data_IF_031641345258
#
_entry.id   IF_031641345258
#
_cell.length_a   1.000
_cell.length_b   1.000
_cell.length_c   1.000
_cell.angle_alpha   90.00
_cell.angle_beta   90.00
_cell.angle_gamma   90.00
#
_symmetry.space_group_name_H-M   'P 1'
#
loop_
_entity.id
_entity.type
_entity.pdbx_description
1 polymer ?
#
# COMPACT_ATOMS: atom_id res chain seq x y z
N UNK A 1 -21.53 -7.35 0.60
CA UNK A 1 -21.97 -5.58 1.08
C UNK A 1 -20.93 -5.31 2.35
N UNK A 2 -20.37 -5.63 3.25
CA UNK A 2 -19.53 -4.57 4.12
C UNK A 2 -17.96 -4.09 3.27
N UNK A 3 -17.73 -5.16 2.35
CA UNK A 3 -16.11 -4.70 1.62
C UNK A 3 -16.81 -4.01 0.30
N UNK A 4 -18.23 -4.08 -0.07
CA UNK A 4 -18.53 -2.71 -1.16
C UNK A 4 -18.99 -1.35 -0.47
N UNK A 5 -19.82 -1.65 0.72
CA UNK A 5 -20.20 -0.24 1.28
C UNK A 5 -18.63 0.69 1.27
N UNK A 6 -17.44 -0.11 2.07
CA UNK A 6 -15.99 0.74 1.90
C UNK A 6 -15.70 1.40 0.72
N UNK A 7 -15.41 -0.14 -0.26
CA UNK A 7 -15.07 0.29 -1.80
C UNK A 7 -16.32 1.27 -2.45
N UNK A 8 -17.19 1.69 -2.44
CA UNK A 8 -18.01 2.75 -2.43
C UNK A 8 -17.72 4.34 -1.71
N UNK A 9 -17.73 4.32 -0.62
CA UNK A 9 -17.16 5.80 0.28
C UNK A 9 -15.38 6.11 0.08
N UNK A 10 -15.02 4.77 -0.17
CA UNK A 10 -13.38 5.20 -1.20
C UNK A 10 -13.66 5.69 -2.66
N UNK A 11 -14.03 5.32 -3.09
CA UNK A 11 -14.70 6.03 -4.56
C UNK A 11 -15.50 6.67 -4.43
N UNK A 12 -16.15 7.29 -3.51
CA UNK A 12 -16.91 8.55 -2.97
C UNK A 12 -15.77 9.62 -2.75
N UNK A 13 -14.93 9.40 -1.79
CA UNK A 13 -13.84 10.38 -1.38
C UNK A 13 -13.01 10.83 -2.32
N UNK A 14 -12.90 9.85 -3.73
CA UNK A 14 -11.71 10.03 -4.18
C UNK A 14 -12.27 11.01 -5.95
N UNK A 15 -13.52 10.56 -6.02
CA UNK A 15 -14.26 11.44 -7.17
C UNK A 15 -14.45 12.71 -6.26
N UNK A 16 -14.65 12.96 -5.47
CA UNK A 16 -14.61 14.71 -4.60
C UNK A 16 -12.93 15.09 -4.55
N UNK A 17 -12.24 14.31 -4.29
CA UNK A 17 -10.98 14.93 -4.35
C UNK A 17 -10.73 15.43 -5.72
N UNK A 18 -10.71 14.06 -6.93
CA UNK A 18 -10.31 14.59 -8.42
C UNK A 18 -11.46 15.82 -8.70
N UNK A 19 -12.54 16.12 -8.73
CA UNK A 19 -13.58 17.27 -9.14
C UNK A 19 -12.80 17.99 -8.15
N UNK A 20 -12.38 18.46 -6.73
CA UNK A 20 -12.20 19.54 -6.09
C UNK A 20 -12.99 19.73 -5.46
N UNK A 21 -14.10 19.17 -5.74
CA UNK A 21 -14.91 19.35 -4.46
C UNK A 21 -14.86 18.19 -2.94
N UNK A 22 -13.96 17.88 -2.35
CA UNK A 22 -14.28 17.56 -1.18
C UNK A 22 -15.06 17.74 -0.49
N UNK A 23 -15.75 17.34 0.62
CA UNK A 23 -16.86 17.71 1.70
C UNK A 23 -15.70 17.93 2.74
N UNK A 24 -15.96 19.47 3.58
CA UNK A 24 -15.32 19.60 4.78
C UNK A 24 -15.86 18.31 5.60
N UNK A 25 -14.59 18.09 6.38
CA UNK A 25 -14.60 16.80 7.77
C UNK A 25 -15.74 17.94 9.24
N UNK A 26 -16.59 17.35 8.93
CA UNK A 26 -17.80 17.50 10.24
C UNK A 26 -18.39 16.61 10.93
N UNK A 27 -18.71 16.83 11.76
CA UNK A 27 -19.59 15.94 12.76
C UNK A 27 -20.08 14.48 12.04
N UNK A 28 -21.28 15.74 11.20
CA UNK A 28 -22.10 14.81 10.44
C UNK A 28 -21.62 14.43 9.19
N UNK A 29 -20.25 14.96 8.84
CA UNK A 29 -19.63 13.80 7.65
C UNK A 29 -19.42 11.98 8.01
N UNK A 30 -19.04 12.56 9.64
CA UNK A 30 -18.55 11.59 10.32
C UNK A 30 -19.33 10.13 10.60
N UNK A 31 -20.54 10.68 10.93
CA UNK A 31 -22.21 10.30 10.98
C UNK A 31 -22.70 9.56 9.44
N UNK A 32 -22.31 10.29 8.81
CA UNK A 32 -22.45 9.76 7.13
C UNK A 32 -21.79 8.43 6.69
N UNK A 33 -20.54 8.72 7.35
CA UNK A 33 -19.40 7.30 7.19
C UNK A 33 -20.19 6.27 8.04
N UNK A 34 -19.92 6.60 8.94
CA UNK A 34 -20.39 5.24 9.88
C UNK A 34 -22.19 4.77 9.25
N UNK A 35 -22.94 5.52 9.38
CA UNK A 35 -24.20 5.11 8.64
C UNK A 35 -24.07 4.37 7.27
N UNK A 36 -23.47 5.01 6.32
CA UNK A 36 -23.09 3.98 5.09
C UNK A 36 -22.65 2.55 5.12
N UNK A 37 -21.06 2.89 6.40
CA UNK A 37 -20.61 1.70 6.16
C UNK A 37 -21.17 0.79 6.57
N UNK A 38 -22.19 1.08 7.59
CA UNK A 38 -23.11 0.05 8.39
C UNK A 38 -24.14 -0.29 7.46
N UNK A 39 -24.42 0.27 6.25
CA UNK A 39 -25.75 -0.07 5.71
C UNK A 39 -25.99 -1.58 4.73
N UNK A 40 -27.39 -1.99 5.26
CA UNK A 40 -27.58 -3.34 5.00
C UNK A 40 -26.39 -4.72 6.05
N UNK A 41 -26.13 -4.28 6.46
CA UNK A 41 -25.42 -4.88 7.57
C UNK A 41 -26.60 -5.43 8.79
N UNK A 42 -26.18 -6.89 9.68
CA UNK A 42 -26.61 -6.83 10.74
C UNK A 42 -26.05 -6.59 11.81
N UNK A 43 -26.75 -5.98 13.06
CA UNK A 43 -26.63 -4.67 13.93
C UNK A 43 -27.01 -5.66 15.14
N UNK A 44 -26.90 -4.70 16.18
CA UNK A 44 -26.96 -5.13 17.40
C UNK A 44 -28.33 -4.50 17.93
N UNK A 45 -29.01 -4.67 18.44
CA UNK A 45 -29.84 -4.02 18.99
C UNK A 45 -29.76 -2.33 18.99
N UNK A 46 -29.28 -2.21 19.90
CA UNK A 46 -28.76 -1.04 20.37
C UNK A 46 -27.65 -0.16 19.73
N UNK A 47 -27.52 -0.71 18.24
CA UNK A 47 -26.60 -0.19 17.05
C UNK A 47 -27.83 0.40 16.04
N UNK A 48 -27.52 2.07 16.13
CA UNK A 48 -27.97 2.64 15.04
C UNK A 48 -27.00 3.55 14.31
N UNK A 49 -27.02 2.95 13.39
CA UNK A 49 -25.90 3.82 11.70
C UNK A 49 -26.22 4.83 11.94
N UNK A 50 -24.70 5.77 12.20
CA UNK A 50 -24.58 6.87 12.03
C UNK A 50 -25.70 8.02 13.46
N UNK A 51 -25.79 7.62 14.35
CA UNK A 51 -25.96 7.70 15.65
C UNK A 51 -25.18 7.55 16.75
N UNK A 52 -24.99 8.44 17.43
CA UNK A 52 -23.78 8.25 18.59
C UNK A 52 -24.74 7.37 19.88
N UNK A 53 -24.06 6.32 20.09
CA UNK A 53 -24.42 5.57 20.94
C UNK A 53 -24.48 6.05 22.57
N UNK A 54 -25.75 5.36 22.87
CA UNK A 54 -26.16 5.69 24.14
C UNK A 54 -25.99 4.76 25.52
N UNK A 55 -24.73 3.87 25.41
CA UNK A 55 -24.69 3.36 26.58
C UNK A 55 -23.01 2.46 26.15
N UNK A 56 -22.22 2.56 27.15
CA UNK A 56 -20.89 2.25 27.63
C UNK A 56 -20.47 0.98 26.75
N UNK A 57 -19.56 0.96 25.71
CA UNK A 57 -18.89 0.11 25.03
C UNK A 57 -17.43 -0.32 25.77
N UNK A 58 -17.07 -1.24 25.62
CA UNK A 58 -15.29 -1.74 25.68
C UNK A 58 -15.14 -2.26 24.52
N UNK A 59 -13.87 -1.60 24.13
CA UNK A 59 -13.06 -2.23 22.90
C UNK A 59 -12.13 -3.09 22.55
N UNK A 60 -12.51 -4.34 22.63
CA UNK A 60 -11.31 -5.67 22.88
C UNK A 60 -11.36 -6.13 24.28
N UNK A 61 -10.17 -6.07 25.04
CA UNK A 61 -10.31 -6.49 26.49
C UNK A 61 -9.91 -5.23 27.58
N UNK A 62 -9.28 -4.35 27.20
CA UNK A 62 -8.94 -3.59 27.72
C UNK A 62 -9.24 -2.18 27.42
N UNK A 63 -9.99 -1.63 26.67
CA UNK A 63 -9.99 -0.05 26.36
C UNK A 63 -11.81 0.20 26.52
N UNK A 64 -12.12 1.72 27.03
CA UNK A 64 -13.44 2.10 27.78
C UNK A 64 -13.31 2.76 27.13
N UNK A 65 -13.87 3.62 26.02
CA UNK A 65 -14.68 4.48 25.27
C UNK A 65 -15.56 5.69 26.19
N UNK A 66 -14.90 6.48 25.58
CA UNK A 66 -15.85 8.10 26.55
C UNK A 66 -16.89 7.77 27.07
N UNK A 67 -17.38 8.45 27.99
CA UNK A 67 -18.44 8.02 28.40
C UNK A 67 -19.92 8.19 27.24
N UNK A 68 -20.78 7.70 27.47
CA UNK A 68 -22.07 8.18 25.89
C UNK A 68 -22.66 9.58 26.33
N UNK A 69 -22.83 9.92 27.38
CA UNK A 69 -23.06 11.42 27.70
C UNK A 69 -22.25 12.63 27.20
N UNK A 70 -20.75 12.31 26.96
CA UNK A 70 -19.85 12.86 26.42
C UNK A 70 -19.76 12.92 25.11
N UNK A 71 -20.39 12.21 24.25
CA UNK A 71 -19.55 11.74 22.84
C UNK A 71 -19.98 12.76 22.19
N UNK A 72 -21.23 13.65 21.94
CA UNK A 72 -21.43 14.84 21.18
C UNK A 72 -20.54 16.09 21.34
N UNK A 73 -20.36 16.25 23.03
CA UNK A 73 -19.40 17.10 23.16
C UNK A 73 -18.22 17.24 22.63
N UNK A 74 -17.51 15.79 22.93
CA UNK A 74 -16.29 15.10 22.36
C UNK A 74 -16.52 15.43 21.08
N UNK A 75 -16.82 15.24 20.46
CA UNK A 75 -17.10 15.00 18.70
C UNK A 75 -16.83 16.33 18.08
N UNK A 76 -17.61 17.47 18.46
CA UNK A 76 -17.41 18.88 17.95
C UNK A 76 -16.35 19.42 18.68
N UNK A 77 -15.93 18.99 19.58
CA UNK A 77 -14.33 19.39 19.95
C UNK A 77 -13.34 18.71 18.89
N UNK A 78 -13.45 17.57 18.74
CA UNK A 78 -12.45 16.90 17.97
C UNK A 78 -12.54 17.35 16.20
N UNK A 79 -13.69 17.58 16.08
CA UNK A 79 -14.09 18.05 14.55
C UNK A 79 -13.24 19.81 14.57
N UNK A 80 -13.61 20.82 15.65
CA UNK A 80 -12.62 22.07 16.21
C UNK A 80 -11.41 22.08 15.89
N UNK A 81 -10.99 21.22 16.71
CA UNK A 81 -9.75 20.88 17.10
C UNK A 81 -8.49 20.86 15.30
N UNK A 82 -9.38 19.38 15.09
CA UNK A 82 -9.12 19.11 13.36
C UNK A 82 -8.75 20.74 12.65
N UNK A 83 -9.65 21.64 12.34
CA UNK A 83 -9.88 22.73 11.36
C UNK A 83 -9.14 23.72 12.21
N UNK A 84 -8.85 23.50 13.40
CA UNK A 84 -7.69 24.77 14.26
C UNK A 84 -6.37 24.01 12.88
N UNK A 85 -6.04 22.44 13.32
CA UNK A 85 -4.57 22.36 13.00
C UNK A 85 -4.78 22.36 11.07
N UNK A 86 -5.86 22.77 10.54
CA UNK A 86 -6.17 22.92 9.07
C UNK A 86 -5.19 24.57 9.10
N UNK A 87 -5.49 25.29 9.48
CA UNK A 87 -5.14 26.78 9.60
C UNK A 87 -3.74 26.76 9.84
N UNK A 88 -2.68 26.19 10.16
CA UNK A 88 -1.51 25.88 10.40
C UNK A 88 -0.83 25.63 9.45
N UNK A 89 -0.86 24.76 8.44
CA UNK A 89 -0.99 24.05 6.92
C UNK A 89 0.17 24.84 6.21
N UNK A 90 -0.28 26.18 6.26
CA UNK A 90 0.50 26.86 5.76
C UNK A 90 1.86 27.23 5.88
N UNK A 91 1.71 27.35 7.30
CA UNK A 91 3.05 27.15 8.44
C UNK A 91 4.41 26.21 8.29
N UNK A 92 3.67 24.69 8.62
CA UNK A 92 4.10 23.49 8.75
C UNK A 92 3.93 22.41 7.86
N UNK A 93 3.17 22.66 6.86
CA UNK A 93 3.15 22.37 5.21
C UNK A 93 2.54 20.92 5.50
N UNK A 94 2.83 20.01 4.51
CA UNK A 94 2.54 18.58 4.40
C UNK A 94 3.23 17.60 5.90
N UNK A 95 3.90 17.47 6.52
CA UNK A 95 4.36 17.03 7.71
C UNK A 95 2.89 17.06 9.01
N UNK A 96 2.38 18.43 9.10
CA UNK A 96 0.85 18.18 9.68
C UNK A 96 -0.18 18.03 9.05
N UNK A 97 -0.21 17.88 7.89
CA UNK A 97 -1.44 17.26 7.50
C UNK A 97 -1.21 15.92 7.64
N UNK A 98 -0.37 15.47 7.39
CA UNK A 98 0.07 13.90 7.64
C UNK A 98 -0.54 13.45 9.39
N UNK A 99 0.36 14.55 9.98
CA UNK A 99 0.14 14.10 11.83
C UNK A 99 -1.55 14.49 11.55
N UNK A 100 -1.96 15.20 11.26
CA UNK A 100 -3.71 15.50 11.65
C UNK A 100 -4.64 14.34 10.97
N UNK A 101 -4.12 13.61 10.14
CA UNK A 101 -4.57 12.57 9.55
C UNK A 101 -4.63 11.10 10.74
N UNK A 102 -3.28 11.03 11.28
CA UNK A 102 -3.06 9.94 12.48
C UNK A 102 -3.76 11.02 13.92
N UNK A 103 -3.63 11.66 13.62
CA UNK A 103 -4.74 12.15 14.87
C UNK A 103 -5.80 12.30 15.42
N UNK A 104 -6.93 11.91 13.90
CA UNK A 104 -7.70 11.77 13.98
C UNK A 104 -8.56 10.84 14.00
N UNK A 105 -7.53 9.85 13.72
CA UNK A 105 -7.78 8.13 13.66
C UNK A 105 -7.45 8.01 15.48
N UNK A 106 -6.60 8.11 16.04
CA UNK A 106 -6.34 8.03 17.35
C UNK A 106 -7.47 8.41 18.27
N UNK A 107 -8.18 10.19 17.93
CA UNK A 107 -9.16 10.60 18.96
C UNK A 107 -10.13 9.85 18.69
N UNK A 108 -10.77 9.59 17.55
CA UNK A 108 -12.00 8.95 16.64
C UNK A 108 -12.21 7.50 17.63
N UNK A 109 -10.99 6.84 17.78
CA UNK A 109 -10.80 5.38 18.47
C UNK A 109 -10.87 5.68 19.98
N UNK A 110 -10.66 6.78 20.49
CA UNK A 110 -10.33 6.96 22.06
C UNK A 110 -11.74 7.14 22.21
N UNK A 111 -12.58 8.24 21.60
CA UNK A 111 -14.04 8.98 22.11
C UNK A 111 -14.94 7.78 21.56
N UNK A 112 -14.58 6.92 20.57
CA UNK A 112 -15.65 5.37 20.08
C UNK A 112 -17.18 5.60 20.49
N UNK A 113 -17.51 6.97 19.44
CA UNK A 113 -19.10 7.34 19.32
C UNK A 113 -20.14 6.28 18.65
N UNK A 114 -19.90 5.51 18.24
CA UNK A 114 -20.88 4.36 17.53
C UNK A 114 -20.95 3.76 18.47
N UNK A 115 -22.20 3.07 18.49
CA UNK A 115 -22.53 1.62 18.82
C UNK A 115 -21.58 0.09 17.74
N UNK A 116 -21.48 0.44 16.93
CA UNK A 116 -20.48 -0.22 15.91
C UNK A 116 -20.01 0.16 14.45
N UNK A 117 -18.77 -0.04 13.77
CA UNK A 117 -18.33 0.64 12.86
C UNK A 117 -17.08 1.45 13.08
N UNK A 118 -16.66 2.16 14.37
CA UNK A 118 -15.92 2.77 14.54
C UNK A 118 -14.39 2.99 14.47
N UNK A 119 -13.93 1.77 14.50
CA UNK A 119 -12.46 1.37 13.50
C UNK A 119 -12.78 1.92 11.93
N UNK A 120 -13.67 1.16 11.25
CA UNK A 120 -13.81 1.31 10.07
C UNK A 120 -14.14 2.94 9.37
N UNK A 121 -14.89 3.90 10.37
CA UNK A 121 -14.84 5.41 10.61
C UNK A 121 -13.76 5.70 10.97
N UNK A 122 -12.84 5.38 11.69
CA UNK A 122 -11.94 6.24 11.93
C UNK A 122 -10.83 5.98 10.79
N UNK A 123 -10.69 4.69 10.03
CA UNK A 123 -10.02 4.33 8.44
C UNK A 123 -10.25 5.77 7.96
N UNK A 124 -11.64 5.56 7.62
CA UNK A 124 -12.48 6.59 6.61
C UNK A 124 -11.99 8.07 6.87
N UNK A 125 -12.17 8.40 8.16
CA UNK A 125 -11.97 9.67 8.26
C UNK A 125 -10.16 9.93 8.23
N UNK A 126 -9.53 8.49 8.26
CA UNK A 126 -7.92 9.35 7.93
C UNK A 126 -7.48 9.47 6.83
N UNK A 127 -8.29 8.05 5.68
CA UNK A 127 -8.07 8.38 4.55
C UNK A 127 -8.88 9.28 3.59
N UNK A 128 -9.50 9.89 3.91
CA UNK A 128 -10.17 11.61 3.46
C UNK A 128 -9.08 12.26 4.09
N UNK A 129 -7.94 12.30 5.02
CA UNK A 129 -7.12 13.31 5.49
C UNK A 129 -6.52 13.63 4.79
N UNK A 130 -5.69 11.80 4.63
CA UNK A 130 -4.42 11.74 3.80
C UNK A 130 -4.93 12.00 2.49
N UNK A 131 -5.41 12.11 1.81
CA UNK A 131 -6.05 12.49 0.43
C UNK A 131 -6.37 14.25 0.48
N UNK A 132 -6.83 14.58 0.90
CA UNK A 132 -6.43 16.12 1.30
C UNK A 132 -5.32 16.79 1.77
N UNK A 133 -4.43 15.96 2.06
CA UNK A 133 -3.04 16.23 2.15
C UNK A 133 -2.08 16.06 1.22
N UNK A 134 -2.62 15.68 -0.21
CA UNK A 134 -1.81 15.62 -1.45
C UNK A 134 -1.42 13.88 -1.48
N UNK A 135 -1.56 12.86 -0.59
CA UNK A 135 -0.87 11.38 -0.77
C UNK A 135 -1.92 11.12 -1.81
N UNK A 136 -1.14 10.10 -2.67
CA UNK A 136 -1.97 9.55 -3.74
C UNK A 136 -2.44 8.44 -3.43
N UNK A 137 -3.57 8.30 -3.47
CA UNK A 137 -4.75 6.98 -3.42
C UNK A 137 -4.22 6.30 -3.41
N UNK A 138 -3.41 5.42 -3.56
CA UNK A 138 -2.70 4.08 -3.58
C UNK A 138 -1.78 4.24 -2.75
N UNK A 139 -1.61 5.33 -1.59
CA UNK A 139 -0.56 5.33 -0.75
C UNK A 139 -1.12 6.04 0.17
N UNK A 140 -2.91 6.03 0.38
CA UNK A 140 -3.43 6.78 1.51
C UNK A 140 -4.50 5.45 2.48
N UNK A 141 -4.32 4.28 1.80
CA UNK A 141 -4.46 3.29 2.45
C UNK A 141 -3.55 2.41 2.87
N UNK A 142 -2.50 2.59 2.99
CA UNK A 142 -0.67 1.94 3.67
C UNK A 142 -1.15 2.27 4.96
N UNK A 143 -1.32 3.05 5.63
CA UNK A 143 -1.70 3.03 6.59
C UNK A 143 -2.19 2.24 7.64
N UNK A 144 -3.82 2.38 7.19
CA UNK A 144 -4.78 1.35 7.62
C UNK A 144 -4.47 -0.30 7.35
N UNK A 145 -3.30 -0.53 6.40
CA UNK A 145 -2.68 -1.50 6.20
C UNK A 145 -1.80 -2.32 6.86
N UNK A 146 -1.19 -1.30 7.55
CA UNK A 146 -0.08 -1.37 8.38
C UNK A 146 -0.59 -1.67 9.90
N UNK A 147 -1.59 -0.70 10.27
CA UNK A 147 -2.11 -1.17 11.39
C UNK A 147 -2.63 -2.57 11.26
N UNK A 148 -3.05 -3.30 10.35
CA UNK A 148 -4.10 -4.55 10.26
C UNK A 148 -2.90 -5.54 10.50
N UNK A 149 -2.01 -5.56 9.38
CA UNK A 149 -0.83 -6.41 9.37
C UNK A 149 -0.04 -6.18 10.53
N UNK A 150 0.15 -5.29 11.53
CA UNK A 150 0.71 -5.15 12.83
C UNK A 150 -0.62 -5.53 14.19
N UNK A 151 -1.61 -5.68 13.96
CA UNK A 151 -2.95 -5.18 14.76
C UNK A 151 -2.66 -5.80 16.20
N UNK A 152 -1.55 -6.48 16.50
CA UNK A 152 -1.64 -6.59 18.17
C UNK A 152 -0.87 -6.01 18.48
N UNK A 153 -0.02 -5.39 17.65
CA UNK A 153 0.77 -4.22 18.21
C UNK A 153 0.08 -2.58 18.15
N UNK A 154 -0.84 -2.43 17.33
CA UNK A 154 -1.55 -1.31 16.85
C UNK A 154 -2.38 -1.33 18.40
N UNK A 155 -3.41 -2.02 18.57
CA UNK A 155 -4.09 -2.10 19.63
C UNK A 155 -2.97 -1.65 21.20
N UNK A 156 -1.87 -2.42 21.54
CA UNK A 156 -0.92 -2.35 22.31
C UNK A 156 -0.53 -0.78 22.67
N UNK A 157 -0.53 -0.43 21.13
CA UNK A 157 0.02 1.10 21.16
C UNK A 157 -0.76 2.27 21.35
N UNK A 158 -2.17 1.96 20.89
CA UNK A 158 -3.64 2.37 21.25
C UNK A 158 -4.05 2.49 22.54
N UNK A 159 -4.04 1.19 23.32
CA UNK A 159 -4.13 1.23 24.46
C UNK A 159 -2.60 2.44 25.67
N UNK A 160 -1.76 2.20 25.52
CA UNK A 160 -0.53 2.54 25.94
C UNK A 160 -0.87 4.41 26.00
N UNK A 161 -1.39 4.92 24.76
CA UNK A 161 -1.39 6.07 23.96
C UNK A 161 -2.57 6.68 24.78
N UNK A 162 -3.77 6.42 25.24
CA UNK A 162 -4.73 6.38 25.91
C UNK A 162 -4.79 6.79 27.59
N UNK A 163 -3.69 6.21 28.18
CA UNK A 163 -3.32 6.35 29.79
C UNK A 163 -2.42 7.36 29.98
N UNK A 164 -3.19 7.65 31.19
CA UNK A 164 -2.73 9.86 31.86
C UNK A 164 -1.71 9.83 31.69
N UNK A 165 -0.88 8.32 32.61
CA UNK A 165 0.39 8.33 33.18
C UNK A 165 1.41 7.62 32.58
N UNK A 166 1.37 7.85 31.38
CA UNK A 166 2.33 7.05 30.12
C UNK A 166 2.74 8.49 29.46
N UNK A 167 3.88 9.25 30.05
CA UNK A 167 4.30 10.52 29.70
C UNK A 167 4.49 10.55 28.12
N UNK A 168 4.85 9.50 27.36
CA UNK A 168 5.02 9.29 25.88
C UNK A 168 3.81 8.91 25.00
N UNK A 169 3.01 8.07 25.57
CA UNK A 169 2.25 6.85 24.71
C UNK A 169 1.57 7.73 23.73
N UNK A 170 0.99 8.65 23.46
CA UNK A 170 0.69 9.47 22.49
C UNK A 170 2.23 9.54 21.07
N UNK A 171 2.78 10.19 21.56
CA UNK A 171 4.34 10.57 20.65
C UNK A 171 4.97 8.58 20.11
N UNK A 172 4.71 8.18 21.26
CA UNK A 172 4.98 6.53 21.03
C UNK A 172 4.05 5.69 19.90
N UNK A 173 2.68 6.21 19.46
CA UNK A 173 1.90 5.79 18.59
C UNK A 173 2.41 6.93 17.03
N UNK A 174 1.97 7.70 17.29
CA UNK A 174 2.54 8.93 16.13
C UNK A 174 4.12 8.16 15.28
N UNK A 175 4.90 7.99 16.28
CA UNK A 175 6.06 7.22 15.55
C UNK A 175 5.88 5.75 15.15
N UNK A 176 5.04 5.01 15.86
CA UNK A 176 4.21 3.61 15.21
C UNK A 176 4.02 3.82 13.84
N UNK A 177 3.29 4.96 13.97
CA UNK A 177 2.16 5.01 13.12
C UNK A 177 3.23 5.70 11.53
N UNK A 178 3.79 6.62 11.83
CA UNK A 178 4.78 7.64 10.97
C UNK A 178 5.92 6.05 10.32
N UNK A 179 6.20 5.80 11.09
CA UNK A 179 7.35 4.90 10.72
C UNK A 179 6.34 3.87 9.76
N UNK A 180 5.56 3.07 10.29
CA UNK A 180 5.23 2.13 9.35
C UNK A 180 4.29 2.72 7.74
N UNK A 181 4.07 3.92 8.16
CA UNK A 181 3.83 4.48 6.42
C UNK A 181 4.87 4.70 5.92
N UNK A 182 6.01 5.40 6.36
CA UNK A 182 7.25 5.43 5.60
C UNK A 182 7.77 4.12 5.36
N UNK A 183 7.90 3.04 5.66
CA UNK A 183 8.11 1.91 5.24
C UNK A 183 7.14 1.12 4.20
N UNK A 184 6.03 1.51 4.72
CA UNK A 184 5.30 0.74 3.50
C UNK A 184 5.14 1.68 2.24
N UNK A 185 5.52 3.26 1.98
CA UNK A 185 5.93 3.91 1.08
C UNK A 185 6.95 3.21 0.32
N UNK A 186 7.96 3.86 1.02
CA UNK A 186 9.26 2.49 0.49
C UNK A 186 9.02 1.10 -0.41
N UNK A 187 7.95 0.28 0.50
CA UNK A 187 8.26 -1.18 0.14
C UNK A 187 7.54 -0.71 -1.88
N UNK A 188 6.25 0.05 -1.49
CA UNK A 188 5.33 0.06 -2.56
C UNK A 188 6.42 1.10 -3.68
N UNK A 189 6.91 1.90 -3.59
CA UNK A 189 7.73 2.40 -4.42
C UNK A 189 8.81 1.38 -5.18
N UNK A 190 8.90 0.76 -4.23
CA UNK A 190 10.20 -0.08 -4.72
C UNK A 190 9.63 -1.56 -5.65
N UNK A 191 8.03 -1.57 -4.84
CA UNK A 191 7.51 -3.33 -6.04
C UNK A 191 7.05 -2.25 -7.17
N UNK A 192 6.86 -0.84 -7.59
CA UNK A 192 5.84 -0.21 -8.64
C UNK A 192 7.37 -0.13 -9.35
N UNK A 193 8.50 0.29 -8.56
CA UNK A 193 9.84 0.09 -9.98
C UNK A 193 10.12 -0.93 -10.56
N UNK A 194 9.98 -2.03 -9.40
CA UNK A 194 9.93 -3.35 -9.97
C UNK A 194 9.57 -4.02 -10.90
N UNK A 195 7.94 -3.52 -11.34
CA UNK A 195 7.44 -3.92 -12.48
C UNK A 195 7.32 -3.22 -13.41
N UNK A 196 7.83 -1.99 -13.20
CA UNK A 196 8.36 -0.96 -14.31
C UNK A 196 9.30 -1.47 -15.75
N UNK A 197 10.48 -1.89 -14.21
CA UNK A 197 11.65 -2.31 -15.13
C UNK A 197 11.40 -3.93 -15.41
N UNK A 198 10.02 -4.61 -15.40
CA UNK A 198 9.70 -5.82 -16.28
C UNK A 198 9.04 -5.76 -16.96
N UNK A 199 8.34 -4.69 -16.93
CA UNK A 199 7.74 -4.35 -18.32
C UNK A 199 8.21 -3.56 -19.11
N UNK A 200 9.44 -2.75 -19.00
CA UNK A 200 10.34 -2.12 -20.14
C UNK A 200 10.93 -3.16 -20.56
N UNK A 201 11.82 -3.91 -19.59
CA UNK A 201 12.40 -5.40 -20.15
C UNK A 201 11.73 -6.30 -20.64
N UNK A 202 10.37 -6.48 -21.23
CA UNK A 202 9.86 -6.95 -21.45
C UNK A 202 9.59 -6.90 -22.81
N UNK A 203 9.19 -5.29 -23.38
CA UNK A 203 9.08 -4.00 -24.40
C UNK A 203 10.49 -4.46 -24.76
N UNK A 204 11.26 -4.29 -24.57
CA UNK A 204 12.89 -3.86 -25.02
C UNK A 204 13.26 -5.56 -25.81
N UNK A 205 12.97 -6.55 -25.43
CA UNK A 205 13.18 -7.99 -25.79
C UNK A 205 12.28 -8.64 -26.97
N UNK A 206 10.73 -7.95 -27.12
CA UNK A 206 10.40 -7.66 -27.91
C UNK A 206 10.74 -7.31 -29.10
N UNK A 207 11.33 -5.66 -28.59
CA UNK A 207 12.25 -4.82 -30.08
C UNK A 207 12.94 -5.48 -30.47
N UNK A 208 13.78 -6.13 -30.03
CA UNK A 208 15.22 -6.70 -30.27
C UNK A 208 14.68 -7.75 -31.55
N UNK A 209 13.51 -8.62 -31.09
CA UNK A 209 13.13 -9.47 -31.74
C UNK A 209 11.98 -9.33 -32.96
N UNK A 210 11.71 -8.13 -33.31
CA UNK A 210 10.42 -7.92 -34.09
C UNK A 210 10.64 -8.06 -35.32
N UNK A 211 12.51 -7.32 -35.71
CA UNK A 211 12.35 -7.60 -36.64
C UNK A 211 13.35 -9.16 -37.33
N UNK A 212 13.20 -9.40 -36.65
CA UNK A 212 13.94 -10.74 -36.94
C UNK A 212 13.07 -11.67 -37.48
N UNK A 213 12.75 -12.69 -38.96
CA UNK A 213 11.98 -13.31 -39.28
C UNK A 213 11.94 -14.60 -37.88
N UNK A 214 10.55 -15.05 -37.71
CA UNK A 214 10.03 -16.08 -37.06
C UNK A 214 10.34 -17.42 -36.79
N UNK A 215 12.22 -17.26 -37.50
CA UNK A 215 12.37 -19.05 -37.53
C UNK A 215 12.28 -19.45 -35.87
N UNK A 216 12.37 -20.81 -35.92
CA UNK A 216 11.96 -21.43 -34.59
C UNK A 216 13.28 -21.17 -33.55
N UNK A 217 14.62 -20.73 -34.05
CA UNK A 217 15.87 -20.69 -33.74
C UNK A 217 15.82 -19.14 -32.54
N UNK A 218 14.99 -18.07 -33.32
CA UNK A 218 14.99 -17.02 -32.76
C UNK A 218 13.56 -16.77 -31.97
N UNK A 219 12.47 -17.79 -32.56
CA UNK A 219 11.55 -17.82 -30.99
C UNK A 219 12.02 -18.34 -29.70
N UNK A 220 12.87 -19.65 -29.79
CA UNK A 220 13.57 -20.34 -28.95
C UNK A 220 14.78 -19.30 -27.77
N UNK A 221 15.30 -18.41 -28.95
CA UNK A 221 16.08 -17.21 -28.15
C UNK A 221 15.23 -16.45 -27.55
N UNK A 222 14.34 -15.56 -28.13
CA UNK A 222 13.36 -14.80 -26.92
C UNK A 222 12.69 -15.73 -26.45
N UNK A 223 11.70 -16.53 -26.37
CA UNK A 223 11.22 -17.14 -24.68
C UNK A 223 12.83 -17.62 -23.65
N UNK A 224 13.67 -17.81 -24.05
CA UNK A 224 14.92 -18.10 -23.31
C UNK A 224 15.00 -16.58 -22.39
N UNK A 225 15.22 -15.75 -23.33
CA UNK A 225 15.38 -14.17 -22.81
C UNK A 225 14.43 -13.88 -21.76
N UNK A 226 13.11 -13.83 -22.27
CA UNK A 226 12.17 -13.35 -21.62
C UNK A 226 12.07 -14.16 -19.82
N UNK A 227 12.17 -15.70 -20.08
CA UNK A 227 12.92 -16.50 -19.22
C UNK A 227 13.37 -16.48 -18.01
N UNK A 228 14.42 -16.06 -19.09
CA UNK A 228 15.93 -15.66 -17.79
C UNK A 228 15.53 -15.10 -16.30
N UNK A 229 15.58 -15.45 -15.34
CA UNK A 229 15.37 -14.53 -14.24
C UNK A 229 16.18 -13.71 -13.63
N UNK A 230 16.10 -12.79 -13.32
CA UNK A 230 16.88 -11.55 -12.54
C UNK A 230 17.19 -12.13 -11.14
N UNK A 231 18.47 -12.45 -10.79
CA UNK A 231 18.15 -13.06 -9.47
C UNK A 231 19.94 -12.00 -8.78
N UNK A 232 19.63 -11.78 -7.05
CA UNK A 232 20.87 -11.17 -6.77
C UNK A 232 21.82 -12.14 -6.32
N UNK A 233 21.77 -13.32 -6.09
CA UNK A 233 23.01 -13.95 -5.61
C UNK A 233 23.41 -15.29 -6.49
N UNK A 234 24.81 -15.13 -6.55
CA UNK A 234 25.44 -15.59 -7.28
C UNK A 234 25.25 -17.46 -7.63
N UNK A 235 24.73 -18.25 -5.97
CA UNK A 235 24.32 -19.33 -6.18
C UNK A 235 22.97 -19.44 -6.93
N UNK A 236 22.39 -18.46 -7.35
CA UNK A 236 20.48 -18.59 -7.75
C UNK A 236 20.80 -18.35 -9.35
N UNK A 237 22.04 -18.09 -9.83
CA UNK A 237 22.38 -18.32 -11.15
C UNK A 237 22.22 -19.11 -12.40
N UNK A 238 21.69 -19.21 -13.15
CA UNK A 238 20.94 -20.29 -14.08
C UNK A 238 22.11 -20.85 -14.64
N UNK A 239 22.69 -22.07 -14.68
CA UNK A 239 23.70 -22.60 -15.64
C UNK A 239 22.63 -23.24 -16.84
N UNK A 240 24.07 -23.86 -17.87
CA UNK A 240 23.24 -24.14 -18.97
C UNK A 240 22.24 -25.38 -18.88
N UNK A 241 22.85 -26.16 -18.08
CA UNK A 241 22.61 -27.18 -17.75
C UNK A 241 20.66 -27.24 -17.34
N UNK A 242 20.60 -26.12 -16.62
CA UNK A 242 19.13 -25.93 -15.46
C UNK A 242 18.33 -25.17 -17.21
N UNK A 243 18.55 -24.57 -18.16
CA UNK A 243 17.90 -24.29 -19.01
C UNK A 243 16.85 -25.08 -19.73
N UNK A 244 16.86 -26.35 -19.75
CA UNK A 244 15.39 -27.23 -20.41
C UNK A 244 14.75 -27.41 -19.31
N UNK A 245 15.39 -27.30 -17.74
CA UNK A 245 14.03 -26.87 -16.95
C UNK A 245 13.74 -26.03 -16.65
N UNK A 246 14.00 -24.79 -16.90
CA UNK A 246 13.34 -23.17 -16.33
C UNK A 246 11.95 -23.19 -16.23
N UNK A 247 11.26 -23.30 -17.27
CA UNK A 247 10.08 -23.66 -17.24
C UNK A 247 8.98 -23.98 -18.55
N UNK A 248 7.72 -24.75 -18.56
CA UNK A 248 7.09 -25.39 -18.93
C UNK A 248 7.65 -25.31 -20.53
N UNK A 249 7.49 -23.73 -21.23
CA UNK A 249 7.40 -23.35 -22.75
C UNK A 249 8.97 -23.25 -22.95
N UNK A 250 10.40 -22.95 -21.73
CA UNK A 250 11.45 -22.92 -22.52
C UNK A 250 11.79 -25.02 -22.27
N UNK A 251 11.32 -25.54 -21.63
CA UNK A 251 11.60 -26.96 -21.50
C UNK A 251 11.33 -27.89 -22.77
N UNK A 252 9.80 -27.66 -23.76
CA UNK A 252 9.37 -27.64 -25.13
C UNK A 252 9.93 -26.89 -25.97
N UNK A 253 10.89 -26.09 -25.98
CA UNK A 253 11.62 -25.20 -27.36
C UNK A 253 13.04 -26.21 -27.21
N UNK A 254 13.20 -26.55 -25.85
CA UNK A 254 14.99 -27.43 -25.54
C UNK A 254 14.68 -28.61 -25.70
N UNK A 255 13.75 -29.43 -25.60
CA UNK A 255 13.88 -30.98 -25.44
C UNK A 255 14.66 -31.59 -26.19
N UNK A 256 14.66 -31.18 -27.30
CA UNK A 256 15.20 -32.32 -28.68
C UNK A 256 16.46 -30.91 -29.17
N UNK A 257 17.55 -30.41 -27.94
CA UNK A 257 18.33 -29.29 -28.66
C UNK A 257 19.62 -29.69 -27.73
N UNK A 258 20.83 -29.73 -28.65
CA UNK A 258 21.87 -29.92 -28.34
C UNK A 258 22.57 -28.94 -27.29
N UNK A 259 23.31 -29.77 -26.53
CA UNK A 259 24.40 -28.65 -25.58
C UNK A 259 25.26 -28.00 -26.56
N UNK A 260 25.49 -27.81 -27.64
CA UNK A 260 26.23 -27.39 -28.46
C UNK A 260 25.19 -25.80 -28.60
N UNK A 261 23.80 -25.91 -29.36
CA UNK A 261 22.80 -24.91 -29.59
C UNK A 261 22.48 -24.42 -28.56
N UNK A 262 22.63 -24.74 -26.90
CA UNK A 262 22.23 -24.11 -25.94
C UNK A 262 23.33 -23.35 -25.74
N UNK A 263 24.47 -23.78 -25.80
CA UNK A 263 25.90 -22.83 -25.95
C UNK A 263 26.09 -21.56 -26.55
N UNK A 264 25.58 -21.77 -28.10
CA UNK A 264 25.18 -21.09 -29.20
C UNK A 264 24.26 -20.15 -28.71
N UNK A 265 23.37 -20.40 -28.51
CA UNK A 265 21.77 -19.38 -27.98
C UNK A 265 22.60 -18.61 -26.76
N UNK A 266 22.53 -19.13 -25.73
CA UNK A 266 23.51 -18.18 -25.17
C UNK A 266 24.61 -17.19 -25.57
N UNK A 267 25.35 -17.86 -26.26
CA UNK A 267 26.40 -16.95 -26.63
C UNK A 267 25.79 -15.48 -27.37
N UNK A 268 24.65 -16.21 -28.26
CA UNK A 268 23.80 -14.99 -28.97
C UNK A 268 23.54 -13.91 -27.89
N UNK A 269 22.55 -14.47 -26.86
CA UNK A 269 21.82 -13.47 -26.28
C UNK A 269 23.42 -12.32 -25.08
N UNK A 270 24.20 -13.46 -24.82
CA UNK A 270 24.97 -12.15 -24.03
C UNK A 270 25.90 -11.11 -25.23
N UNK A 271 25.83 -11.20 -26.74
CA UNK A 271 26.11 -10.55 -27.59
C UNK A 271 25.25 -9.34 -27.84
N UNK A 272 23.76 -9.79 -27.01
CA UNK A 272 22.58 -9.07 -27.31
C UNK A 272 22.62 -8.50 -26.12
N UNK A 273 23.24 -8.84 -25.11
CA UNK A 273 22.81 -7.84 -23.43
C UNK A 273 22.04 -8.41 -23.03
N UNK A 274 20.99 -9.22 -24.00
CA UNK A 274 19.76 -9.70 -22.66
C UNK A 274 20.12 -10.50 -21.86
N UNK A 275 21.02 -11.25 -21.65
CA UNK A 275 21.98 -11.91 -20.59
C UNK A 275 23.29 -11.42 -20.26
N UNK A 276 23.54 -11.63 -18.94
CA UNK A 276 25.36 -11.71 -18.31
C UNK A 276 25.74 -12.82 -17.92
N UNK A 277 26.84 -12.91 -17.47
CA UNK A 277 27.61 -13.89 -16.59
C UNK A 277 27.14 -13.47 -15.37
N UNK A 278 26.90 -14.65 -14.45
CA UNK A 278 26.91 -13.97 -12.87
C UNK A 278 27.14 -15.70 -11.91
N UNK A 279 28.18 -15.49 -11.58
CA UNK A 279 28.85 -16.50 -10.86
C UNK A 279 29.29 -17.43 -11.85
N UNK A 280 28.56 -18.72 -11.92
CA UNK A 280 28.94 -19.91 -12.07
C UNK A 280 27.54 -20.14 -13.83
N UNK A 281 26.64 -19.38 -13.41
CA UNK A 281 25.63 -18.70 -14.40
C UNK A 281 25.25 -17.78 -14.97
N UNK A 282 24.35 -17.82 -15.34
CA UNK A 282 23.66 -16.49 -16.49
C UNK A 282 22.76 -15.71 -15.62
N UNK A 283 22.21 -14.51 -15.87
CA UNK A 283 20.88 -13.88 -14.93
C UNK A 283 20.15 -12.91 -16.17
N UNK A 284 19.10 -12.44 -16.35
CA UNK A 284 18.68 -11.44 -17.10
C UNK A 284 19.59 -10.44 -16.97
N UNK A 285 19.50 -9.11 -18.10
CA UNK A 285 20.19 -8.03 -17.59
C UNK A 285 19.65 -7.36 -17.30
N UNK A 286 18.23 -7.20 -17.19
CA UNK A 286 17.08 -6.35 -16.71
C UNK A 286 17.84 -4.44 -16.40
N UNK A 287 18.53 -5.26 -15.38
CA UNK A 287 18.99 -3.58 -14.97
C UNK A 287 19.30 -2.64 -15.77
N UNK A 288 19.69 -3.35 -17.33
CA UNK A 288 19.83 -1.91 -17.74
C UNK A 288 18.49 -0.77 -17.82
N UNK A 289 17.49 -0.89 -17.84
CA UNK A 289 16.22 -0.57 -17.33
C UNK A 289 16.34 0.40 -16.65
N UNK A 290 17.20 0.19 -15.21
CA UNK A 290 17.06 0.64 -14.05
C UNK A 290 17.41 2.25 -14.78
N UNK A 291 18.26 2.92 -15.68
CA UNK A 291 18.62 3.73 -16.81
C UNK A 291 18.17 4.52 -17.03
N UNK A 292 16.37 3.79 -17.45
CA UNK A 292 15.40 4.89 -17.93
C UNK A 292 14.37 4.98 -16.95
N UNK A 293 14.54 4.97 -16.23
CA UNK A 293 14.03 5.34 -14.83
C UNK A 293 14.16 6.73 -14.36
N UNK A 294 13.18 7.00 -13.55
CA UNK A 294 13.35 8.31 -12.62
C UNK A 294 14.58 7.73 -11.44
N UNK A 295 15.75 8.69 -11.13
CA UNK A 295 15.97 8.02 -10.13
C UNK A 295 15.20 8.58 -8.71
N UNK A 296 15.46 7.61 -7.65
CA UNK A 296 15.13 7.65 -6.13
C UNK A 296 15.71 8.55 -5.85
N UNK A 297 14.99 9.74 -5.50
CA UNK A 297 15.83 10.98 -4.64
C UNK A 297 15.91 9.80 -3.29
N UNK A 298 17.08 8.97 -2.61
CA UNK A 298 17.06 8.85 -1.64
C UNK A 298 16.94 9.72 -0.42
N UNK A 299 16.88 11.20 -0.56
CA UNK A 299 16.68 12.58 0.16
C UNK A 299 15.25 12.70 0.60
N UNK A 300 14.43 12.01 1.61
CA UNK A 300 13.81 11.89 2.31
C UNK A 300 14.01 11.65 4.06
#
# INVERSE_FOLDING_TARGET
MEIDNLLSLFNDINSQCVGGKIKPLTTERIKEFNSLLLQEQPLGEDVTPGHFRTHSVVVGNAYRGAPASDCEFLMDKFVEFLNELRSDHEIYGRPLKILRAILAHIYLAWIHPFGDGNGRTARLVEFQLLIESGVPIPAAHLLSDYYNKTRPLYYKKLDAASKKHQDNGLIDFIDYAVQGFTDSLRKQVNTIQSYQIEIAWTNYIHEIFATQSLIPAQQRKRTLALSMPWVSSPEEAITKSMIPKLNPEVARLYADITPRTIARDINDLLKLELIQKFGKGFRSNQILMAAFLPPINETI
#
